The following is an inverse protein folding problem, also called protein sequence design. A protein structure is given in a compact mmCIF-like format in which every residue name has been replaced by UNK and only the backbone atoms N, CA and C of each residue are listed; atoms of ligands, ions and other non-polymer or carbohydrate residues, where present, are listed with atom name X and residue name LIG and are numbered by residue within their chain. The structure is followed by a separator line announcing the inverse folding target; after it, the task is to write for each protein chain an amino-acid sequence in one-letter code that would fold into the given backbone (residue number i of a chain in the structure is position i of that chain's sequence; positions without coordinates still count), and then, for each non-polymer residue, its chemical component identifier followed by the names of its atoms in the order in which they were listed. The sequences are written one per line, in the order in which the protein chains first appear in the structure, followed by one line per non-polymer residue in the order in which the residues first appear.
data_IF_452565959554
#
_entry.id   IF_452565959554
#
_cell.length_a   1.000
_cell.length_b   1.000
_cell.length_c   1.000
_cell.angle_alpha   90.00
_cell.angle_beta   90.00
_cell.angle_gamma   90.00
#
_symmetry.space_group_name_H-M   'P 1'
#
loop_
_entity.id
_entity.type
_entity.pdbx_description
1 polymer ?
#
# COMPACT_ATOMS: atom_id res chain seq x y z
N UNK A 1 -8.65 -5.99 3.38
CA UNK A 1 -9.86 -5.60 4.17
C UNK A 1 -9.10 -4.78 5.18
N UNK A 2 -9.97 -3.80 5.78
CA UNK A 2 -9.68 -2.89 6.64
C UNK A 2 -9.46 -4.16 8.41
N UNK A 3 -8.83 -3.28 9.08
CA UNK A 3 -8.43 -4.02 10.54
C UNK A 3 -7.39 -4.85 10.23
N UNK A 4 -6.79 -4.94 9.07
CA UNK A 4 -5.70 -6.48 9.03
C UNK A 4 -4.35 -5.57 9.16
N UNK A 5 -4.24 -3.78 8.92
CA UNK A 5 -2.96 -3.15 8.61
C UNK A 5 -2.01 -3.04 10.10
N UNK A 6 -0.94 -3.16 9.81
CA UNK A 6 0.41 -3.04 10.83
C UNK A 6 1.44 -1.92 10.08
N UNK A 7 2.16 -1.23 11.03
CA UNK A 7 3.16 -0.32 10.79
C UNK A 7 4.41 -0.87 10.20
N UNK A 8 4.74 -0.94 9.44
CA UNK A 8 5.87 -1.43 8.04
C UNK A 8 5.47 -2.39 7.06
N UNK A 9 4.24 -2.51 7.07
CA UNK A 9 3.54 -3.24 5.78
C UNK A 9 4.10 -2.52 4.55
N UNK A 10 4.52 -3.80 3.76
CA UNK A 10 5.24 -3.40 2.52
C UNK A 10 6.52 -2.66 2.47
N UNK A 11 7.20 -2.59 3.53
CA UNK A 11 8.25 -2.17 3.41
C UNK A 11 9.86 -2.94 2.88
N UNK A 12 9.59 -3.91 3.29
CA UNK A 12 10.51 -4.84 2.80
C UNK A 12 9.82 -4.82 1.32
N UNK A 13 9.17 -5.21 0.65
CA UNK A 13 8.36 -5.31 -0.62
C UNK A 13 9.24 -3.39 -1.33
N UNK A 14 8.97 -2.94 -0.97
CA UNK A 14 9.10 -1.73 -1.17
C UNK A 14 11.01 -1.32 -1.59
N UNK A 15 11.62 -2.29 -1.06
CA UNK A 15 12.80 -1.71 -0.75
C UNK A 15 13.53 -3.24 -1.78
N UNK A 16 12.81 -4.59 -1.49
CA UNK A 16 13.55 -5.79 -2.55
C UNK A 16 12.93 -5.94 -3.82
N UNK A 17 11.44 -5.12 -3.98
CA UNK A 17 11.38 -5.86 -5.35
C UNK A 17 11.03 -4.06 -6.37
N UNK A 18 11.24 -3.84 -7.35
CA UNK A 18 11.17 -2.67 -8.47
C UNK A 18 9.48 -2.26 -8.48
N UNK A 19 8.86 -3.41 -9.06
CA UNK A 19 7.33 -3.89 -9.10
C UNK A 19 6.73 -3.07 -7.98
N UNK A 20 6.83 -3.48 -6.80
CA UNK A 20 5.89 -3.65 -6.14
C UNK A 20 6.18 -1.86 -5.60
N UNK A 21 7.72 -1.59 -5.68
CA UNK A 21 8.42 0.00 -5.17
C UNK A 21 7.03 0.87 -6.39
N UNK A 22 7.25 0.82 -7.41
CA UNK A 22 6.69 1.25 -8.63
C UNK A 22 5.31 1.68 -8.24
N UNK A 23 4.46 0.66 -8.04
CA UNK A 23 3.21 0.80 -7.33
C UNK A 23 3.02 1.40 -6.15
N UNK A 24 3.82 1.44 -5.27
CA UNK A 24 3.44 2.24 -3.98
C UNK A 24 3.67 3.43 -3.80
N UNK A 25 5.03 4.01 -5.24
CA UNK A 25 5.57 5.54 -5.29
C UNK A 25 4.13 6.21 -6.06
N UNK A 26 3.38 5.38 -6.90
CA UNK A 26 2.33 6.20 -7.62
C UNK A 26 1.59 6.37 -6.80
N UNK A 27 0.77 4.85 -5.54
CA UNK A 27 0.15 5.87 -4.67
C UNK A 27 0.01 6.87 -3.69
N UNK A 28 1.40 7.00 -3.33
CA UNK A 28 2.43 7.95 -2.48
C UNK A 28 1.98 9.02 -3.26
N UNK A 29 2.54 9.42 -4.74
CA UNK A 29 2.25 10.80 -5.51
C UNK A 29 1.11 11.07 -5.48
N UNK A 30 -0.22 9.93 -5.39
CA UNK A 30 -1.49 10.67 -5.18
C UNK A 30 -2.07 10.97 -4.26
N UNK A 31 -2.04 10.38 -2.93
CA UNK A 31 -2.14 10.87 -1.68
C UNK A 31 -1.41 11.85 -1.39
N UNK A 32 -0.14 12.00 -1.74
CA UNK A 32 0.59 13.07 -1.30
C UNK A 32 -0.41 14.64 -2.06
N UNK A 33 -0.51 14.52 -3.68
CA UNK A 33 -1.19 15.72 -4.11
C UNK A 33 -2.52 15.84 -3.31
N UNK A 34 -3.43 14.55 -2.86
CA UNK A 34 -4.91 14.93 -2.25
C UNK A 34 -4.73 15.52 -1.30
N UNK A 35 -3.80 14.96 0.07
CA UNK A 35 -3.46 15.20 1.65
C UNK A 35 -2.30 15.55 1.92
N UNK A 36 -0.94 16.26 0.81
CA UNK A 36 0.00 16.65 1.22
C UNK A 36 0.85 16.09 2.22
N UNK A 37 0.50 14.66 2.72
CA UNK A 37 1.65 13.72 3.19
C UNK A 37 2.18 12.45 3.01
N UNK A 38 2.52 11.79 2.94
CA UNK A 38 3.04 10.72 2.40
C UNK A 38 2.41 9.67 2.91
N UNK A 39 1.57 8.76 1.98
CA UNK A 39 1.31 7.44 2.24
C UNK A 39 2.15 6.17 3.18
N UNK A 40 3.74 6.37 2.41
CA UNK A 40 4.58 5.70 2.29
C UNK A 40 5.08 6.02 3.97
N UNK A 41 5.21 7.14 4.47
CA UNK A 41 6.12 7.83 5.12
C UNK A 41 5.00 7.48 6.71
N UNK A 42 3.30 7.10 6.64
CA UNK A 42 2.80 6.51 7.30
C UNK A 42 2.67 5.12 8.07
N UNK A 43 2.69 4.03 6.09
CA UNK A 43 3.07 3.04 6.11
C UNK A 43 3.92 2.47 7.25
N UNK A 44 4.97 3.00 6.66
CA UNK A 44 6.43 2.45 7.41
C UNK A 44 6.62 2.92 8.93
N UNK A 45 6.33 3.89 9.67
CA UNK A 45 6.02 4.78 10.80
C UNK A 45 7.51 4.85 11.36
N UNK A 46 7.24 6.10 9.64
CA UNK A 46 8.76 7.27 9.80
C UNK A 46 7.90 8.30 11.05
N UNK A 47 8.97 8.60 11.84
CA UNK A 47 8.35 9.64 13.33
C UNK A 47 8.49 10.88 12.86
N UNK A 48 7.97 11.11 11.62
CA UNK A 48 7.30 12.79 11.22
C UNK A 48 6.34 12.09 10.39
N UNK A 49 5.73 11.21 10.35
CA UNK A 49 4.62 11.03 9.31
C UNK A 49 3.48 11.54 9.94
N UNK A 50 3.16 12.41 8.95
CA UNK A 50 1.88 13.40 9.24
C UNK A 50 0.17 12.58 9.53
N UNK A 51 0.60 11.20 9.57
CA UNK A 51 -1.03 10.26 9.83
C UNK A 51 -0.61 9.22 10.90
N UNK A 52 -1.99 8.66 11.37
CA UNK A 52 -1.97 7.36 11.86
C UNK A 52 -2.32 6.46 11.35
N UNK A 53 -1.94 5.93 11.10
CA UNK A 53 -2.57 4.05 10.24
C UNK A 53 -3.51 3.43 10.61
N UNK A 54 -4.23 4.04 11.60
CA UNK A 54 -5.57 3.49 12.35
C UNK A 54 -6.41 4.13 11.87
N UNK A 55 -6.08 5.80 11.63
CA UNK A 55 -7.17 6.75 11.02
C UNK A 55 -7.42 5.78 9.77
N UNK A 56 -8.60 5.23 9.27
CA UNK A 56 -9.73 5.20 7.67
C UNK A 56 -9.20 5.87 7.03
N UNK A 57 -8.69 7.00 6.87
CA UNK A 57 -8.16 8.19 6.28
C UNK A 57 -7.29 7.27 5.49
N UNK A 58 -6.30 6.58 6.58
CA UNK A 58 -5.04 6.01 5.81
C UNK A 58 -4.97 4.53 5.61
N UNK A 59 -5.46 3.91 6.92
CA UNK A 59 -5.72 2.74 6.49
C UNK A 59 -6.03 2.00 5.71
N UNK A 60 -7.00 2.90 4.67
CA UNK A 60 -8.07 2.77 3.72
C UNK A 60 -7.00 2.70 2.19
N UNK A 61 -6.13 3.21 1.77
CA UNK A 61 -5.40 3.95 0.78
C UNK A 61 -4.29 2.92 1.24
N UNK A 62 -3.51 2.39 2.41
CA UNK A 62 -2.36 1.87 2.77
C UNK A 62 -2.84 0.43 2.39
N UNK A 63 -4.00 -0.05 2.68
CA UNK A 63 -4.33 -1.25 2.08
C UNK A 63 -4.19 -1.61 0.75
N UNK A 64 -5.17 -0.64 0.40
CA UNK A 64 -5.03 -0.65 -1.14
C UNK A 64 -3.61 -0.90 -1.76
N UNK A 65 -3.24 -0.04 -1.49
CA UNK A 65 -1.36 0.47 -2.59
C UNK A 65 -1.05 -1.05 -2.26
N UNK A 66 -0.86 -1.83 -0.70
CA UNK A 66 -0.72 -2.73 -0.46
C UNK A 66 -0.49 -4.19 -1.27
N UNK A 67 -2.18 -4.20 -1.76
CA UNK A 67 -2.98 -5.35 -2.24
C UNK A 67 -2.53 -4.88 -3.75
N UNK A 68 -2.59 -4.12 -4.18
CA UNK A 68 -2.06 -3.94 -5.44
C UNK A 68 -0.78 -3.81 -5.89
N UNK A 69 0.27 -3.33 -4.89
CA UNK A 69 1.60 -4.13 -5.13
C UNK A 69 1.82 -5.43 -5.16
N UNK A 70 1.07 -6.20 -4.83
CA UNK A 70 1.48 -7.63 -4.48
C UNK A 70 0.55 -8.51 -5.61
N UNK A 71 -0.19 -7.35 -6.46
CA UNK A 71 -1.14 -7.90 -7.69
C UNK A 71 -0.21 -7.86 -8.59
N UNK A 72 0.67 -6.63 -8.81
CA UNK A 72 1.52 -6.35 -9.69
C UNK A 72 2.44 -7.07 -9.57
N UNK A 73 3.36 -7.87 -8.67
CA UNK A 73 3.80 -8.60 -8.36
C UNK A 73 3.76 -10.02 -8.58
N UNK A 74 2.75 -10.65 -8.41
CA UNK A 74 2.26 -11.77 -9.07
C UNK A 74 2.30 -11.61 -10.45
N UNK A 75 1.73 -10.71 -10.56
CA UNK A 75 1.38 -10.58 -12.46
C UNK A 75 2.99 -10.52 -13.02
N UNK A 76 4.04 -9.81 -12.50
CA UNK A 76 5.32 -9.86 -13.31
C UNK A 76 5.89 -10.79 -13.24
N UNK A 77 5.68 -12.39 -12.28
CA UNK A 77 6.03 -13.47 -12.41
C UNK A 77 5.16 -14.17 -13.38
N UNK A 78 4.21 -13.90 -13.71
CA UNK A 78 3.27 -14.65 -14.53
C UNK A 78 2.24 -15.54 -13.80
N UNK A 79 1.69 -15.31 -12.64
CA UNK A 79 0.66 -15.41 -11.79
C UNK A 79 -0.44 -15.23 -12.62
N UNK A 80 -1.09 -15.85 -12.88
CA UNK A 80 -2.92 -15.05 -13.64
C UNK A 80 -3.73 -15.76 -12.81
N UNK A 81 -4.79 -14.90 -11.84
CA UNK A 81 -5.55 -15.43 -11.18
C UNK A 81 -7.07 -15.92 -12.04
N UNK A 82 -7.92 -17.41 -11.88
CA UNK A 82 -8.90 -17.67 -12.58
C UNK A 82 -10.22 -16.94 -11.68
N UNK A 83 -10.08 -16.96 -10.92
CA UNK A 83 -11.16 -16.01 -9.62
C UNK A 83 -10.29 -14.66 -9.15
N UNK A 84 -11.07 -13.71 -8.75
CA UNK A 84 -10.82 -12.96 -7.66
C UNK A 84 -11.70 -12.60 -7.03
N UNK A 85 -11.80 -12.15 -5.48
CA UNK A 85 -12.97 -11.66 -4.83
C UNK A 85 -11.69 -11.17 -3.50
N UNK A 86 -12.75 -10.03 -3.15
CA UNK A 86 -12.49 -9.33 -2.27
C UNK A 86 -13.71 -9.14 -1.18
N UNK A 87 -13.12 -8.96 0.01
CA UNK A 87 -13.64 -8.87 1.40
C UNK A 87 -13.50 -6.99 1.89
N UNK A 88 -15.08 -6.40 1.22
CA UNK A 88 -15.44 -4.72 1.82
C UNK A 88 -14.40 -3.94 1.15
N UNK A 89 -12.84 -3.79 2.16
CA UNK A 89 -12.52 -2.64 1.19
C UNK A 89 -10.88 -3.36 0.18
N UNK A 90 -11.46 -4.90 0.48
CA UNK A 90 -10.14 -5.85 -0.49
C UNK A 90 -10.82 -6.30 -1.27
#
# INVERSE_FOLDING_TARGET
GQGAQWQGMGEALYLSEPVARAVLDRCDQHIRQERGASLLDVMFGRPDAAGDLHDPAWTQPAIYALECALAALWDSVGIRPSVVLGHSLG
#
